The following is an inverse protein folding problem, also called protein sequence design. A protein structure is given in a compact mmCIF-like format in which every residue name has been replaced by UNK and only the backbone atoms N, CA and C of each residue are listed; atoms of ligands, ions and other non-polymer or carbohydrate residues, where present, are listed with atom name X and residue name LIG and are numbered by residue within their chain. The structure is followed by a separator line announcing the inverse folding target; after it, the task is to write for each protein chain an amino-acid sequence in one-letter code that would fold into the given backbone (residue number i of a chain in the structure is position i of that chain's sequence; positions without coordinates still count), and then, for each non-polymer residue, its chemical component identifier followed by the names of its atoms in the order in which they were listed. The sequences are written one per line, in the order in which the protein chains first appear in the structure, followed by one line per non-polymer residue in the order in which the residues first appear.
data_IF_568515843095
#
_entry.id   IF_568515843095
#
_cell.length_a   1.000
_cell.length_b   1.000
_cell.length_c   1.000
_cell.angle_alpha   90.00
_cell.angle_beta   90.00
_cell.angle_gamma   90.00
#
_symmetry.space_group_name_H-M   'P 1'
#
loop_
_entity.id
_entity.type
_entity.pdbx_description
1 polymer ?
#
# COMPACT_ATOMS: atom_id res chain seq x y z
N UNK A 1 27.32 43.27 -32.94
CA UNK A 1 27.83 43.12 -31.20
C UNK A 1 27.23 41.90 -30.50
N UNK A 2 28.29 40.56 -30.89
CA UNK A 2 28.05 39.44 -30.23
C UNK A 2 28.68 39.08 -29.08
N UNK A 3 27.73 39.36 -27.75
CA UNK A 3 28.41 38.38 -26.35
C UNK A 3 28.81 37.04 -26.44
N UNK A 4 29.76 36.67 -26.41
CA UNK A 4 29.93 34.89 -25.77
C UNK A 4 30.19 35.16 -24.56
N UNK A 5 29.07 34.73 -24.10
CA UNK A 5 28.51 34.28 -22.45
C UNK A 5 29.77 33.00 -22.51
N UNK A 6 30.53 33.14 -21.59
CA UNK A 6 31.99 31.51 -21.03
C UNK A 6 30.97 31.23 -20.03
N UNK A 7 30.33 30.05 -19.99
CA UNK A 7 29.76 29.21 -19.43
C UNK A 7 30.98 28.45 -18.51
N UNK A 8 31.25 28.84 -17.04
CA UNK A 8 32.54 28.11 -16.54
C UNK A 8 31.84 26.52 -15.84
N UNK A 9 31.85 25.81 -16.70
CA UNK A 9 31.81 24.04 -16.07
C UNK A 9 32.85 24.20 -14.67
N UNK A 10 32.25 23.84 -13.74
CA UNK A 10 33.40 23.41 -12.35
C UNK A 10 33.26 22.44 -11.78
N UNK A 11 33.61 21.44 -12.89
CA UNK A 11 33.50 19.68 -12.14
C UNK A 11 35.01 19.23 -11.39
N UNK A 12 33.79 19.72 -10.28
CA UNK A 12 34.65 19.13 -8.95
C UNK A 12 34.00 17.79 -8.62
N UNK A 13 34.63 16.88 -9.08
CA UNK A 13 35.21 15.26 -8.70
C UNK A 13 34.90 15.16 -7.16
N UNK A 14 33.61 15.05 -6.31
CA UNK A 14 33.33 14.38 -4.60
C UNK A 14 33.48 13.20 -4.65
N UNK A 15 34.09 12.62 -3.61
CA UNK A 15 34.43 11.13 -3.83
C UNK A 15 33.44 11.00 -2.79
N UNK A 16 32.03 10.65 -2.43
CA UNK A 16 31.07 10.71 -1.43
C UNK A 16 29.60 11.39 -2.21
N UNK A 17 29.02 11.02 -3.33
CA UNK A 17 28.07 11.57 -4.09
C UNK A 17 26.49 12.31 -2.95
N UNK A 18 26.62 13.39 -2.86
CA UNK A 18 25.36 14.66 -3.01
C UNK A 18 25.35 14.58 -4.15
N UNK A 19 24.22 14.52 -5.61
CA UNK A 19 24.07 15.18 -6.73
C UNK A 19 22.89 16.33 -5.91
N UNK A 20 23.61 17.69 -5.80
CA UNK A 20 22.66 18.50 -5.97
C UNK A 20 22.57 19.24 -7.09
N UNK A 21 21.83 19.33 -8.04
CA UNK A 21 21.73 20.00 -9.27
C UNK A 21 20.97 21.13 -8.42
N UNK A 22 22.14 22.36 -8.93
CA UNK A 22 21.55 23.79 -8.78
C UNK A 22 20.94 23.76 -9.82
N UNK A 23 19.61 24.05 -9.56
CA UNK A 23 18.31 24.47 -10.51
C UNK A 23 17.97 25.77 -9.12
N UNK A 24 18.60 27.06 -10.05
CA UNK A 24 18.25 28.11 -10.14
C UNK A 24 16.48 28.89 -10.32
N UNK A 25 15.80 27.97 -9.93
CA UNK A 25 13.67 28.45 -9.95
C UNK A 25 13.72 28.37 -8.75
N UNK A 26 12.81 29.27 -8.16
CA UNK A 26 12.68 30.67 -6.80
C UNK A 26 11.55 29.08 -6.23
N UNK A 27 11.00 28.04 -6.88
CA UNK A 27 10.07 26.46 -6.42
C UNK A 27 11.00 26.01 -5.35
N UNK A 28 10.76 26.12 -3.96
CA UNK A 28 11.31 25.11 -2.80
C UNK A 28 11.30 23.39 -3.20
N UNK A 29 12.77 23.28 -3.82
CA UNK A 29 12.99 21.81 -4.20
C UNK A 29 13.21 21.13 -2.94
N UNK A 30 12.07 20.74 -2.27
CA UNK A 30 11.66 19.35 -0.95
C UNK A 30 12.77 18.42 -1.63
N UNK A 31 14.08 18.49 -0.93
CA UNK A 31 15.06 17.29 -1.41
C UNK A 31 14.48 15.97 -0.33
N UNK A 32 13.65 15.02 -1.07
CA UNK A 32 13.11 14.10 -0.77
C UNK A 32 14.75 13.23 -0.75
N UNK A 33 14.71 12.54 0.77
CA UNK A 33 15.65 11.61 0.74
C UNK A 33 15.78 10.17 -0.34
N UNK A 34 17.15 9.75 -1.19
CA UNK A 34 16.61 8.63 -1.75
C UNK A 34 16.11 7.19 -1.03
N UNK A 35 15.29 6.52 -1.37
CA UNK A 35 14.44 5.40 -0.99
C UNK A 35 15.94 4.49 -1.95
N UNK A 36 15.83 3.36 -0.58
CA UNK A 36 17.29 2.60 -0.85
C UNK A 36 16.62 1.84 -2.40
N UNK A 37 17.99 1.79 -2.96
CA UNK A 37 18.75 0.73 -4.22
C UNK A 37 18.41 -0.48 -3.31
N UNK A 38 17.77 -1.67 -4.55
CA UNK A 38 17.36 -2.67 -4.24
C UNK A 38 18.87 -3.69 -3.73
N UNK A 39 19.42 -3.80 -2.28
CA UNK A 39 20.77 -4.79 -2.27
C UNK A 39 20.22 -6.44 -2.77
N UNK A 40 20.99 -7.31 -3.08
CA UNK A 40 20.36 -8.38 -3.92
C UNK A 40 20.10 -9.11 -2.50
N UNK A 41 18.73 -10.04 -2.19
CA UNK A 41 17.79 -10.32 -1.08
C UNK A 41 18.76 -12.02 -1.19
N UNK A 42 19.17 -12.41 0.29
CA UNK A 42 20.37 -13.65 0.25
C UNK A 42 18.47 -14.55 0.43
N UNK A 43 18.17 -15.57 -0.62
CA UNK A 43 17.32 -16.29 -0.38
C UNK A 43 17.17 -17.25 1.33
N UNK A 44 16.43 -17.29 1.49
CA UNK A 44 15.45 -18.00 3.19
C UNK A 44 16.13 -19.53 3.22
N UNK A 45 17.05 -19.77 3.54
CA UNK A 45 17.72 -21.63 3.36
C UNK A 45 16.38 -22.63 3.90
N UNK A 46 15.42 -21.83 4.48
CA UNK A 46 14.31 -21.80 5.33
C UNK A 46 12.87 -21.52 5.01
N UNK A 47 12.94 -21.29 3.81
CA UNK A 47 11.65 -20.79 3.34
C UNK A 47 9.96 -21.31 3.29
N UNK A 48 9.85 -21.63 4.64
CA UNK A 48 8.88 -22.75 4.55
C UNK A 48 7.36 -20.77 4.53
N UNK A 49 6.94 -20.39 3.32
CA UNK A 49 5.97 -19.58 3.15
C UNK A 49 4.82 -20.38 3.54
N UNK A 50 3.98 -19.63 4.52
CA UNK A 50 2.99 -19.97 5.10
C UNK A 50 1.75 -18.89 5.01
N UNK A 51 0.45 -19.37 4.67
CA UNK A 51 -0.83 -18.52 4.03
C UNK A 51 -0.72 -18.01 5.40
N UNK A 52 -1.28 -16.44 5.75
CA UNK A 52 -1.68 -15.83 7.22
C UNK A 52 -2.73 -16.60 7.61
N UNK A 53 -2.87 -17.18 8.87
CA UNK A 53 -4.36 -17.37 9.35
C UNK A 53 -5.21 -16.01 9.73
N UNK A 54 -6.59 -16.47 9.14
CA UNK A 54 -7.82 -15.43 9.42
C UNK A 54 -7.86 -14.18 10.36
N UNK A 55 -7.00 -14.80 11.64
CA UNK A 55 -6.77 -14.25 13.01
C UNK A 55 -6.03 -13.15 12.61
N UNK A 56 -4.38 -13.54 11.85
CA UNK A 56 -3.70 -12.95 11.86
C UNK A 56 -3.76 -11.80 10.65
N UNK A 57 -4.28 -12.25 9.36
CA UNK A 57 -4.25 -11.27 8.77
C UNK A 57 -5.78 -10.33 8.95
N UNK A 58 -7.10 -11.05 9.60
CA UNK A 58 -7.72 -9.61 10.22
C UNK A 58 -6.42 -8.60 11.34
N UNK A 59 -6.11 -8.96 12.52
CA UNK A 59 -4.86 -8.55 12.84
C UNK A 59 -4.33 -7.37 12.21
N UNK A 60 -3.65 -8.17 10.93
CA UNK A 60 -2.31 -7.23 10.40
C UNK A 60 -3.49 -5.92 9.43
N UNK A 61 -4.61 -6.15 8.96
CA UNK A 61 -5.17 -5.52 8.28
C UNK A 61 -5.81 -4.24 9.24
N UNK A 62 -6.44 -4.72 10.90
CA UNK A 62 -6.27 -3.61 11.37
C UNK A 62 -5.65 -2.66 12.13
N UNK A 63 -4.06 -3.64 12.62
CA UNK A 63 -3.02 -2.68 12.29
C UNK A 63 -2.77 -1.57 11.41
N UNK A 64 -2.27 -2.08 10.30
CA UNK A 64 -2.14 -1.67 9.66
C UNK A 64 -3.02 -0.10 8.89
N UNK A 65 -4.48 -0.90 8.63
CA UNK A 65 -5.26 0.40 8.69
C UNK A 65 -5.50 1.32 9.73
N UNK A 66 -4.88 0.91 10.90
CA UNK A 66 -5.55 1.72 12.19
C UNK A 66 -7.36 1.36 12.31
N UNK A 67 -7.66 0.29 11.72
CA UNK A 67 -9.39 0.27 11.75
C UNK A 67 -9.44 -0.69 12.99
N UNK A 68 -10.44 -0.76 13.75
CA UNK A 68 -10.86 -1.16 14.28
C UNK A 68 -11.48 -2.76 13.65
N UNK A 69 -11.35 -4.33 14.22
CA UNK A 69 -11.71 -5.50 13.40
C UNK A 69 -13.45 -5.74 12.57
N UNK A 70 -14.15 -5.23 13.43
CA UNK A 70 -15.51 -5.00 13.08
C UNK A 70 -15.73 -4.25 12.00
N UNK A 71 -14.80 -2.79 11.56
CA UNK A 71 -14.89 -2.00 10.68
C UNK A 71 -14.13 -2.47 9.36
N UNK A 72 -13.44 -3.77 9.06
CA UNK A 72 -12.62 -3.81 8.37
C UNK A 72 -13.65 -4.33 7.38
N UNK A 73 -14.18 -5.37 7.24
CA UNK A 73 -15.21 -5.98 6.27
C UNK A 73 -16.74 -6.59 6.70
N UNK A 74 -17.37 -6.36 6.16
CA UNK A 74 -18.86 -6.50 6.20
C UNK A 74 -19.40 -7.29 4.96
N UNK A 75 -19.56 -8.58 5.00
CA UNK A 75 -20.23 -9.58 4.06
C UNK A 75 -21.79 -8.79 4.07
N UNK A 76 -22.19 -8.32 2.86
CA UNK A 76 -23.61 -7.87 2.75
C UNK A 76 -23.89 -7.13 3.47
N UNK A 77 -22.92 -6.33 4.49
CA UNK A 77 -23.24 -5.56 5.64
C UNK A 77 -23.53 -5.68 6.76
N UNK A 78 -23.54 -7.12 7.07
CA UNK A 78 -24.32 -7.56 8.18
C UNK A 78 -23.35 -8.20 9.05
N UNK A 79 -22.64 -9.29 8.04
CA UNK A 79 -22.21 -10.55 8.53
C UNK A 79 -20.70 -10.13 8.59
N UNK A 80 -19.62 -10.25 9.79
CA UNK A 80 -17.96 -9.93 9.60
C UNK A 80 -17.83 -10.68 8.72
N UNK A 81 -16.57 -10.20 7.89
CA UNK A 81 -16.19 -11.22 7.07
C UNK A 81 -14.97 -12.08 7.52
N UNK A 82 -14.56 -11.93 8.50
CA UNK A 82 -13.85 -12.88 9.78
C UNK A 82 -14.28 -13.72 10.80
N UNK A 83 -15.79 -13.42 10.60
CA UNK A 83 -16.38 -14.84 11.46
C UNK A 83 -16.93 -16.05 10.88
N UNK A 84 -17.14 -16.83 11.92
CA UNK A 84 -17.28 -18.09 11.20
C UNK A 84 -18.15 -18.35 9.86
N UNK A 85 -19.28 -17.27 10.07
CA UNK A 85 -20.55 -17.31 8.77
C UNK A 85 -20.35 -17.27 7.30
N UNK A 86 -18.98 -15.93 6.87
CA UNK A 86 -18.33 -15.28 5.95
C UNK A 86 -16.95 -16.13 5.01
N UNK A 87 -16.04 -15.99 5.44
CA UNK A 87 -14.45 -16.54 5.13
C UNK A 87 -13.58 -17.56 5.74
N UNK A 88 -13.89 -16.89 7.03
CA UNK A 88 -13.15 -18.09 8.17
C UNK A 88 -12.76 -19.71 7.68
N UNK A 89 -13.56 -20.13 6.95
CA UNK A 89 -13.06 -21.61 6.61
C UNK A 89 -12.58 -21.52 4.96
N UNK A 90 -12.96 -20.30 4.52
CA UNK A 90 -12.37 -19.91 2.99
C UNK A 90 -10.77 -19.66 2.78
N UNK A 91 -10.85 -18.81 4.15
CA UNK A 91 -9.04 -18.79 4.33
C UNK A 91 -8.68 -19.58 5.38
N UNK A 92 -8.63 -21.17 5.47
CA UNK A 92 -7.99 -22.10 5.86
C UNK A 92 -8.12 -21.85 7.56
N UNK A 93 -9.27 -21.50 8.10
CA UNK A 93 -10.01 -21.60 9.60
C UNK A 93 -10.27 -22.74 9.75
N UNK A 94 -11.06 -23.19 10.63
CA UNK A 94 -11.87 -24.08 11.02
C UNK A 94 -13.67 -24.15 11.71
N UNK A 95 -14.23 -24.88 11.29
CA UNK A 95 -15.64 -24.23 12.12
C UNK A 95 -16.13 -25.83 12.82
N UNK A 96 -15.81 -26.38 14.12
CA UNK A 96 -15.99 -27.41 13.91
C UNK A 96 -17.29 -27.66 14.76
N UNK A 97 -18.19 -26.66 15.22
CA UNK A 97 -19.92 -26.60 15.87
C UNK A 97 -20.79 -26.28 15.00
N UNK A 98 -20.84 -25.71 14.32
CA UNK A 98 -21.91 -25.20 12.66
C UNK A 98 -21.55 -26.21 11.96
N UNK A 99 -20.71 -26.26 11.29
CA UNK A 99 -19.88 -26.32 10.07
C UNK A 99 -19.53 -27.98 10.15
N UNK A 100 -19.34 -28.09 11.19
CA UNK A 100 -18.21 -29.70 11.74
C UNK A 100 -17.22 -29.83 10.89
N UNK A 101 -16.44 -28.76 10.91
CA UNK A 101 -14.98 -28.79 9.75
C UNK A 101 -14.06 -28.54 10.79
N UNK A 102 -13.53 -30.12 11.52
CA UNK A 102 -12.64 -30.08 12.44
C UNK A 102 -11.31 -29.96 12.44
N UNK A 103 -11.02 -30.16 11.16
CA UNK A 103 -9.40 -30.16 10.08
C UNK A 103 -9.54 -29.04 9.13
N UNK A 104 -8.25 -28.73 9.00
CA UNK A 104 -7.96 -27.32 8.19
C UNK A 104 -7.84 -28.27 6.64
N UNK A 105 -8.34 -27.89 5.74
CA UNK A 105 -7.91 -28.13 4.41
C UNK A 105 -6.58 -28.56 4.10
N UNK A 106 -6.35 -29.68 3.63
CA UNK A 106 -5.25 -29.54 3.01
C UNK A 106 -4.26 -28.81 2.05
N UNK A 107 -5.42 -28.37 1.36
CA UNK A 107 -5.17 -27.49 0.08
C UNK A 107 -6.44 -26.00 0.49
N UNK A 108 -5.51 -25.04 0.24
CA UNK A 108 -6.56 -23.62 0.47
C UNK A 108 -7.67 -24.00 -0.96
N UNK A 109 -8.97 -23.90 -0.82
CA UNK A 109 -9.66 -23.62 -1.69
C UNK A 109 -10.04 -22.51 -2.48
N UNK A 110 -10.62 -22.80 -3.69
CA UNK A 110 -10.18 -22.13 -5.08
C UNK A 110 -10.84 -20.66 -4.87
N UNK A 111 -11.71 -20.91 -3.96
CA UNK A 111 -12.58 -19.20 -3.50
C UNK A 111 -11.43 -17.98 -2.53
N UNK A 112 -10.28 -18.82 -2.09
CA UNK A 112 -9.69 -18.11 -0.86
C UNK A 112 -8.84 -16.97 -1.71
N UNK A 113 -8.60 -16.42 -2.80
CA UNK A 113 -8.15 -15.37 -3.77
C UNK A 113 -9.25 -14.59 -3.13
N UNK A 114 -10.12 -14.38 -3.79
CA UNK A 114 -11.33 -13.91 -4.00
C UNK A 114 -11.95 -13.78 -2.69
N UNK A 115 -11.71 -14.44 -1.92
CA UNK A 115 -12.61 -13.85 -0.20
C UNK A 115 -11.05 -12.94 0.32
N UNK A 116 -9.88 -13.41 0.29
CA UNK A 116 -8.65 -12.05 0.53
C UNK A 116 -8.72 -10.59 0.03
N UNK A 117 -9.68 -11.18 -1.53
CA UNK A 117 -9.57 -9.42 -2.30
C UNK A 117 -10.39 -8.60 -2.14
N UNK A 118 -11.64 -9.37 -1.64
CA UNK A 118 -12.85 -8.94 -0.92
C UNK A 118 -12.53 -8.19 0.03
N UNK A 119 -11.91 -9.09 1.05
CA UNK A 119 -12.00 -8.50 2.82
C UNK A 119 -10.95 -7.13 2.47
N UNK A 120 -9.42 -7.17 1.98
CA UNK A 120 -8.64 -5.94 1.40
C UNK A 120 -9.38 -4.64 0.91
N UNK A 121 -9.88 -4.98 -0.60
CA UNK A 121 -10.81 -4.15 -0.83
C UNK A 121 -11.95 -3.40 0.03
N UNK A 122 -12.52 -4.25 0.78
CA UNK A 122 -13.52 -3.32 1.47
C UNK A 122 -12.81 -2.88 2.80
N UNK A 123 -11.44 -3.31 3.56
CA UNK A 123 -10.96 -2.96 4.33
C UNK A 123 -9.99 -1.58 3.96
N UNK A 124 -10.11 -1.24 2.50
CA UNK A 124 -8.88 -0.11 2.12
C UNK A 124 -10.08 1.01 1.89
N UNK A 125 -11.24 0.33 1.52
CA UNK A 125 -12.47 1.58 0.90
C UNK A 125 -12.75 2.03 2.40
N UNK A 126 -12.92 1.51 3.47
CA UNK A 126 -13.42 1.49 4.72
C UNK A 126 -12.22 2.44 4.96
N UNK A 127 -11.33 2.40 5.02
CA UNK A 127 -10.11 3.27 5.45
C UNK A 127 -10.27 4.93 4.37
N UNK A 128 -10.04 4.76 3.04
CA UNK A 128 -9.97 5.65 2.51
C UNK A 128 -11.50 6.74 2.71
N UNK A 129 -12.95 6.00 3.05
CA UNK A 129 -13.68 6.76 3.37
C UNK A 129 -13.46 7.78 4.76
N UNK A 130 -12.85 6.92 5.73
CA UNK A 130 -12.87 7.77 7.37
C UNK A 130 -11.11 8.88 6.82
N UNK A 131 -10.21 8.11 5.90
CA UNK A 131 -9.67 9.65 5.87
C UNK A 131 -10.14 10.61 5.03
N UNK A 132 -10.92 10.47 4.10
CA UNK A 132 -11.81 12.07 3.04
C UNK A 132 -12.47 12.30 3.50
N UNK A 133 -13.11 11.62 5.00
CA UNK A 133 -14.11 12.61 5.86
C UNK A 133 -13.28 13.90 6.42
N UNK A 134 -12.44 13.26 6.98
CA UNK A 134 -11.90 14.61 7.80
C UNK A 134 -10.31 14.32 7.69
N UNK A 135 -9.54 15.64 6.76
CA UNK A 135 -7.99 15.69 6.85
C UNK A 135 -7.54 15.97 7.92
N UNK A 136 -7.95 16.15 8.79
CA UNK A 136 -6.82 16.42 10.05
C UNK A 136 -6.69 14.76 10.92
N UNK A 137 -8.06 14.10 10.89
CA UNK A 137 -7.75 12.68 11.45
C UNK A 137 -7.03 12.00 10.36
N UNK A 138 -7.19 12.16 8.82
CA UNK A 138 -6.52 11.40 8.09
C UNK A 138 -5.20 10.54 8.61
N UNK A 139 -5.20 9.11 8.68
CA UNK A 139 -3.98 8.60 9.22
C UNK A 139 -2.66 8.64 8.16
N UNK A 140 -3.62 7.71 6.57
CA UNK A 140 -2.79 7.50 5.48
C UNK A 140 -2.94 8.63 4.33
N UNK A 141 -4.15 8.98 3.84
CA UNK A 141 -4.59 9.41 2.84
C UNK A 141 -4.12 11.15 2.46
N UNK A 142 -4.07 11.46 4.48
CA UNK A 142 -3.75 12.96 4.60
C UNK A 142 -3.49 13.68 3.24
N UNK A 143 -1.87 13.55 2.67
CA UNK A 143 -1.56 14.25 1.58
C UNK A 143 -2.67 14.47 0.44
N UNK A 144 -4.01 13.60 0.37
CA UNK A 144 -4.32 13.47 -1.27
C UNK A 144 -5.98 14.42 -0.05
N UNK A 145 -6.45 14.42 0.21
CA UNK A 145 -7.44 14.78 0.96
C UNK A 145 -7.29 16.35 0.67
N UNK A 146 -8.95 17.08 -0.17
CA UNK A 146 -8.81 17.96 -0.58
C UNK A 146 -8.22 18.36 -1.57
N UNK A 147 -7.06 17.79 -2.54
CA UNK A 147 -6.69 18.11 -3.30
C UNK A 147 -6.84 17.39 -5.04
N UNK A 148 -7.11 18.19 -6.13
CA UNK A 148 -7.67 17.71 -7.16
C UNK A 148 -6.50 17.30 -8.03
N UNK A 149 -5.90 17.48 -7.85
CA UNK A 149 -4.14 16.58 -8.19
C UNK A 149 -3.20 16.27 -7.79
N UNK A 150 -3.06 15.68 -6.95
CA UNK A 150 -2.07 15.47 -5.47
C UNK A 150 -0.94 15.82 -6.82
N UNK A 151 0.08 16.42 -6.28
CA UNK A 151 1.51 16.11 -6.78
C UNK A 151 2.81 14.75 -6.77
N UNK A 152 3.65 14.74 -7.50
CA UNK A 152 4.11 12.97 -7.23
C UNK A 152 4.47 13.08 -5.54
N UNK A 153 5.26 14.10 -5.15
CA UNK A 153 5.31 13.92 -3.68
C UNK A 153 4.41 13.24 -2.57
N UNK A 154 2.95 13.99 -2.93
CA UNK A 154 2.11 13.31 -2.09
C UNK A 154 1.44 11.86 -2.02
N UNK A 155 1.74 11.35 -3.66
CA UNK A 155 1.20 10.15 -4.12
C UNK A 155 2.70 9.33 -2.92
N UNK A 156 3.43 9.70 -3.14
CA UNK A 156 5.03 8.78 -2.84
C UNK A 156 4.56 9.07 -1.69
N UNK A 157 4.67 9.83 -0.95
CA UNK A 157 4.41 9.61 0.33
C UNK A 157 3.30 8.60 0.85
N UNK A 158 1.99 8.26 0.42
CA UNK A 158 1.45 7.78 0.99
C UNK A 158 1.56 6.51 0.01
N UNK A 159 2.40 6.02 -0.61
CA UNK A 159 2.81 4.69 -1.08
C UNK A 159 3.78 4.34 -0.08
N UNK A 160 4.95 5.46 0.08
CA UNK A 160 6.27 5.14 1.62
C UNK A 160 5.25 4.52 2.91
N UNK A 161 3.81 5.16 2.65
CA UNK A 161 3.29 4.85 4.55
C UNK A 161 2.82 3.94 4.26
N UNK A 162 2.00 3.44 3.38
CA UNK A 162 1.43 2.22 2.97
C UNK A 162 2.11 1.17 3.32
N UNK A 163 3.42 1.07 2.64
CA UNK A 163 4.56 -0.10 2.66
C UNK A 163 5.41 -0.46 4.13
N UNK A 164 5.62 0.96 5.04
CA UNK A 164 5.60 0.87 6.24
C UNK A 164 4.55 -0.39 7.30
N UNK A 165 3.30 0.81 6.70
CA UNK A 165 2.14 -0.19 7.19
C UNK A 165 1.94 -1.60 7.27
N UNK A 166 1.69 -2.13 6.32
CA UNK A 166 1.74 -3.36 5.66
C UNK A 166 2.89 -4.02 5.47
N UNK A 167 4.15 -3.80 5.68
CA UNK A 167 5.52 -4.87 5.54
C UNK A 167 6.19 -4.52 6.13
N UNK A 168 5.94 -3.28 7.28
CA UNK A 168 7.23 -2.42 8.36
C UNK A 168 8.65 -2.51 7.58
N UNK A 169 8.67 -2.12 5.90
CA UNK A 169 9.78 -1.63 5.32
C UNK A 169 9.54 -0.78 4.45
N UNK A 170 10.66 -0.19 3.93
CA UNK A 170 10.52 1.30 2.77
C UNK A 170 10.12 0.30 1.27
N UNK A 171 9.07 1.13 0.38
CA UNK A 171 9.52 0.28 -0.68
C UNK A 171 10.35 1.03 -1.28
N UNK A 172 11.25 0.17 -2.45
CA UNK A 172 12.02 0.48 -3.63
C UNK A 172 11.72 1.71 -4.47
N UNK A 173 12.83 2.22 -4.94
CA UNK A 173 12.16 3.60 -5.95
C UNK A 173 11.33 2.71 -7.10
N UNK A 174 11.65 1.74 -7.36
CA UNK A 174 10.58 0.99 -8.82
C UNK A 174 9.83 0.95 -8.08
N UNK A 175 9.59 0.33 -6.94
CA UNK A 175 8.18 -0.03 -6.47
C UNK A 175 7.06 1.30 -6.55
N UNK A 176 7.82 1.94 -5.63
CA UNK A 176 7.25 3.78 -5.40
C UNK A 176 6.61 4.27 -6.50
N UNK A 177 7.44 3.75 -7.82
CA UNK A 177 7.69 4.75 -8.81
C UNK A 177 6.14 4.21 -9.99
N UNK A 178 6.16 2.65 -9.82
CA UNK A 178 4.81 2.10 -10.12
C UNK A 178 3.51 2.64 -9.45
N UNK A 179 3.84 2.50 -8.63
CA UNK A 179 2.12 3.00 -7.78
C UNK A 179 2.07 4.35 -8.02
N UNK A 180 3.03 5.35 -7.83
CA UNK A 180 2.47 6.84 -8.43
C UNK A 180 2.11 7.20 -9.89
N UNK A 181 2.93 6.57 -10.78
CA UNK A 181 2.60 6.48 -12.36
C UNK A 181 1.09 5.88 -12.72
N UNK A 182 0.80 4.80 -11.59
CA UNK A 182 -0.59 3.98 -11.83
C UNK A 182 -1.53 5.71 -12.07
N UNK A 183 -1.47 6.81 -11.21
CA UNK A 183 -2.55 7.86 -10.97
C UNK A 183 -2.71 8.20 -12.15
N UNK A 184 -2.21 8.37 -13.58
CA UNK A 184 -2.61 8.64 -15.00
C UNK A 184 -3.74 7.85 -15.60
N UNK A 185 -3.69 6.03 -15.21
CA UNK A 185 -4.24 5.23 -15.46
C UNK A 185 -5.86 5.42 -14.82
N UNK A 186 -5.96 6.23 -13.19
CA UNK A 186 -6.90 5.83 -12.76
C UNK A 186 -7.63 7.66 -13.08
N UNK A 187 -6.74 8.91 -13.45
CA UNK A 187 -7.48 9.92 -13.41
C UNK A 187 -7.88 9.70 -15.19
N UNK A 188 -8.10 8.87 -15.78
CA UNK A 188 -8.47 8.96 -17.21
C UNK A 188 -9.83 8.00 -17.25
N UNK A 189 -9.99 7.44 -16.47
CA UNK A 189 -11.33 6.44 -15.95
C UNK A 189 -12.30 6.74 -14.99
N UNK A 190 -11.63 7.95 -14.02
CA UNK A 190 -12.35 8.43 -12.73
C UNK A 190 -13.04 9.00 -12.65
N UNK A 191 -13.98 9.83 -12.22
CA UNK A 191 -14.34 10.93 -11.79
C UNK A 191 -14.39 11.52 -10.04
N UNK A 192 -13.63 10.67 -9.23
CA UNK A 192 -13.01 10.87 -8.35
C UNK A 192 -11.38 10.20 -8.02
N UNK A 193 -10.75 10.61 -9.04
CA UNK A 193 -9.81 9.90 -8.94
C UNK A 193 -8.53 9.98 -7.77
N UNK A 194 -8.72 10.88 -6.80
CA UNK A 194 -8.28 10.49 -5.60
C UNK A 194 -7.86 9.50 -4.39
N UNK A 195 -9.84 9.04 -4.07
CA UNK A 195 -10.15 8.31 -3.61
C UNK A 195 -9.81 6.48 -4.10
N UNK A 196 -10.50 7.05 -5.62
CA UNK A 196 -10.36 5.63 -6.58
C UNK A 196 -8.69 4.68 -6.64
N UNK A 197 -7.52 6.04 -6.89
CA UNK A 197 -6.44 5.83 -6.66
C UNK A 197 -6.16 5.60 -5.29
N UNK A 198 -6.12 5.83 -4.25
CA UNK A 198 -5.90 5.70 -3.11
C UNK A 198 -6.92 4.39 -2.54
N UNK A 199 -7.82 3.92 -2.85
CA UNK A 199 -8.68 2.63 -2.82
C UNK A 199 -7.66 1.23 -4.02
N UNK A 200 -7.44 1.81 -4.99
CA UNK A 200 -6.70 0.60 -5.51
C UNK A 200 -5.48 0.47 -5.34
N UNK A 201 -4.60 1.72 -4.48
CA UNK A 201 -3.20 1.69 -4.41
C UNK A 201 -3.12 0.63 -3.29
N UNK A 202 -4.02 0.96 -2.02
CA UNK A 202 -4.11 0.44 -1.14
C UNK A 202 -4.29 -1.35 -1.06
N UNK A 203 -5.46 -1.53 -2.07
CA UNK A 203 -6.20 -2.99 -2.20
C UNK A 203 -4.90 -3.58 -3.07
N UNK A 204 -4.50 -3.09 -4.09
CA UNK A 204 -3.09 -4.24 -4.86
C UNK A 204 -1.81 -4.04 -3.94
N UNK A 205 -1.29 -3.18 -2.59
CA UNK A 205 -0.54 -3.56 -1.67
C UNK A 205 -1.07 -4.48 -0.46
N UNK A 206 -2.61 -4.79 -0.52
CA UNK A 206 -2.96 -5.02 0.79
C UNK A 206 -3.18 -6.85 0.17
N UNK A 207 -3.22 -6.87 -1.27
CA UNK A 207 -3.25 -8.18 -1.64
C UNK A 207 -2.57 -8.91 -2.25
N UNK A 208 -1.21 -8.31 -2.40
CA UNK A 208 -0.16 -8.83 -2.62
C UNK A 208 0.56 -9.97 -1.84
N UNK A 209 1.60 -11.07 -2.62
CA UNK A 209 1.39 -12.06 -2.09
C UNK A 209 2.61 -12.08 -0.85
N UNK A 210 3.79 -10.80 -0.58
CA UNK A 210 4.19 -10.31 0.46
C UNK A 210 3.32 -10.27 1.82
N UNK A 211 2.13 -9.67 1.38
CA UNK A 211 1.20 -9.50 2.45
C UNK A 211 0.75 -10.67 3.27
N UNK A 212 0.05 -11.56 2.57
CA UNK A 212 -0.41 -12.21 2.22
C UNK A 212 -0.05 -13.48 3.20
N UNK A 213 1.19 -14.02 3.00
CA UNK A 213 2.28 -14.60 3.24
C UNK A 213 3.26 -14.39 4.26
N UNK A 214 3.70 -15.54 5.07
CA UNK A 214 5.21 -14.94 6.01
C UNK A 214 5.82 -16.60 6.11
#
# INVERSE_FOLDING_TARGET
MHTKTKIHVCWKRSLGGVVCALSLFLGGMACQPALPEEAPSVPSETARIKFKSVKRLANNLSVALGLPKSALCKELGTYDCFSKDAHSVTLGGVEPYVQRINNPWKLPPLSAPIAVDRVALASCQARVKQDFADANKALIFAPLVGVSNPNEGARREVVVTLYKRFFLRLPTNEQASKWVGFWDTVTSSSQQPAQDWATLVCFGIASSTEFLFY
#
